data_IF_844104175158
#
_entry.id   IF_844104175158
#
_cell.length_a   1.000
_cell.length_b   1.000
_cell.length_c   1.000
_cell.angle_alpha   90.00
_cell.angle_beta   90.00
_cell.angle_gamma   90.00
#
_symmetry.space_group_name_H-M   'P 1'
#
loop_
_entity.id
_entity.type
_entity.pdbx_description
1 polymer ?
#
# COMPACT_ATOMS: atom_id res chain seq x y z
N UNK A 1 -9.21 -12.87 0.65
CA UNK A 1 -7.91 -12.77 0.93
C UNK A 1 -7.20 -11.64 0.05
N UNK A 2 -8.38 -11.08 -1.11
CA UNK A 2 -7.54 -10.18 -1.18
C UNK A 2 -7.61 -8.66 -1.30
N UNK A 3 -8.76 -7.97 -0.08
CA UNK A 3 -8.35 -7.19 0.67
C UNK A 3 -7.37 -6.92 1.60
N UNK A 4 -7.34 -8.16 2.28
CA UNK A 4 -6.23 -8.40 3.79
C UNK A 4 -4.72 -8.33 3.04
N UNK A 5 -4.80 -8.66 1.78
CA UNK A 5 -3.23 -8.55 1.03
C UNK A 5 -3.08 -7.08 0.82
N UNK A 6 -4.01 -6.47 0.37
CA UNK A 6 -4.02 -5.21 -0.17
C UNK A 6 -3.64 -4.42 1.25
N UNK A 7 -4.21 -4.85 1.90
CA UNK A 7 -3.95 -4.38 3.84
C UNK A 7 -2.55 -4.01 4.44
N UNK A 8 -1.85 -5.42 3.92
CA UNK A 8 -0.84 -5.84 4.14
C UNK A 8 0.40 -5.18 3.37
N UNK A 9 0.04 -5.08 2.50
CA UNK A 9 1.02 -4.07 1.28
C UNK A 9 1.04 -2.45 1.99
N UNK A 10 -0.10 -2.21 1.91
CA UNK A 10 -0.17 -0.52 2.23
C UNK A 10 0.67 -0.38 3.38
N UNK A 11 1.20 -1.00 3.97
CA UNK A 11 2.09 -0.96 5.27
C UNK A 11 3.73 -0.92 5.38
N UNK A 12 3.76 -1.42 3.89
CA UNK A 12 5.16 -1.76 3.13
C UNK A 12 5.86 -0.73 3.18
N UNK A 13 6.05 0.99 2.69
CA UNK A 13 6.19 2.09 3.68
C UNK A 13 6.78 1.96 5.16
N UNK A 14 5.85 1.60 6.16
CA UNK A 14 5.98 2.00 7.38
C UNK A 14 7.33 0.32 7.84
N UNK A 15 6.96 -0.55 7.22
CA UNK A 15 8.34 -1.83 7.38
C UNK A 15 9.42 -1.27 6.45
N UNK A 16 9.81 -0.42 5.81
CA UNK A 16 10.69 0.07 5.19
C UNK A 16 11.08 0.95 6.22
N UNK A 17 10.38 1.72 6.82
CA UNK A 17 10.92 2.78 7.32
C UNK A 17 11.21 2.67 9.06
N UNK A 18 10.76 1.11 9.45
CA UNK A 18 11.31 0.80 10.83
C UNK A 18 12.60 0.22 10.65
N UNK A 19 12.99 -1.06 9.38
CA UNK A 19 14.25 -1.01 8.99
C UNK A 19 15.24 -0.31 9.04
N UNK A 20 15.04 0.92 8.38
CA UNK A 20 15.70 2.00 8.26
C UNK A 20 16.11 2.83 9.82
N UNK A 21 15.67 2.97 10.17
CA UNK A 21 14.97 3.41 11.94
C UNK A 21 16.17 2.27 12.30
N UNK A 22 16.19 0.77 12.33
CA UNK A 22 17.08 0.32 13.12
C UNK A 22 18.04 0.60 12.80
N UNK A 23 18.20 0.04 11.30
CA UNK A 23 19.93 0.27 11.10
C UNK A 23 20.39 1.58 11.70
N UNK A 24 20.17 2.53 11.26
CA UNK A 24 20.28 3.99 11.98
C UNK A 24 20.80 4.20 12.99
N UNK A 25 19.92 3.33 14.36
CA UNK A 25 20.07 3.23 15.59
C UNK A 25 21.27 2.46 15.67
N UNK A 26 21.60 1.51 15.03
CA UNK A 26 22.87 -0.06 14.98
C UNK A 26 24.21 1.12 14.63
N UNK A 27 23.84 1.88 13.77
CA UNK A 27 24.74 3.30 13.21
C UNK A 27 25.41 4.07 13.54
N UNK A 28 24.77 4.42 15.03
CA UNK A 28 24.41 5.64 15.85
C UNK A 28 24.76 4.96 16.93
N UNK A 29 25.90 5.34 17.38
CA UNK A 29 26.15 5.61 19.01
C UNK A 29 26.07 6.74 19.28
N UNK A 30 25.37 7.43 20.39
CA UNK A 30 24.99 8.81 21.07
C UNK A 30 24.88 9.88 20.22
N UNK A 31 24.42 9.52 19.44
CA UNK A 31 24.15 10.86 17.91
C UNK A 31 25.14 10.90 17.10
N UNK A 32 26.19 10.23 16.95
CA UNK A 32 27.54 10.49 16.23
C UNK A 32 27.10 9.37 15.54
N UNK A 33 27.38 8.91 13.64
CA UNK A 33 27.61 8.43 12.81
C UNK A 33 28.83 8.01 12.92
N UNK A 34 29.10 6.55 13.17
CA UNK A 34 30.09 5.72 13.27
C UNK A 34 30.45 4.71 12.42
N UNK A 35 30.50 5.65 11.07
CA UNK A 35 30.62 4.92 9.90
C UNK A 35 32.01 4.02 9.84
N UNK A 36 32.28 3.25 10.43
CA UNK A 36 33.99 2.48 10.43
C UNK A 36 33.29 1.22 9.59
N UNK A 37 33.75 1.36 8.09
CA UNK A 37 33.28 0.33 7.01
C UNK A 37 33.74 -1.76 7.75
N UNK A 38 34.64 -0.99 9.11
CA UNK A 38 34.82 -2.33 9.12
C UNK A 38 33.79 -2.92 10.63
N UNK A 39 33.33 -1.84 10.93
CA UNK A 39 31.85 -2.51 11.76
C UNK A 39 31.01 -3.30 10.89
N UNK A 40 31.26 -2.94 9.72
CA UNK A 40 30.02 -3.56 9.12
C UNK A 40 30.34 -4.91 8.49
N UNK A 41 31.61 -5.17 8.73
CA UNK A 41 32.40 -6.54 8.44
C UNK A 41 32.25 -8.04 9.32
N UNK A 42 32.27 -7.13 10.27
CA UNK A 42 32.41 -7.34 12.17
C UNK A 42 30.84 -7.41 12.65
N UNK A 43 29.74 -7.03 12.43
CA UNK A 43 28.57 -7.19 12.81
C UNK A 43 28.21 -8.95 12.65
N UNK A 44 28.20 -9.77 14.12
CA UNK A 44 27.43 -10.70 13.51
C UNK A 44 25.83 -10.79 13.32
N UNK A 45 25.55 -10.99 12.02
CA UNK A 45 24.56 -10.96 11.90
C UNK A 45 23.18 -11.54 12.23
N UNK A 46 23.16 -12.14 12.94
CA UNK A 46 22.39 -13.26 13.62
C UNK A 46 22.39 -13.61 15.13
N UNK A 47 23.05 -12.55 15.94
CA UNK A 47 22.71 -12.79 17.58
C UNK A 47 21.78 -12.22 17.91
N UNK A 48 20.99 -11.52 17.57
CA UNK A 48 19.53 -10.26 18.31
C UNK A 48 18.59 -10.54 17.91
N UNK A 49 17.84 -10.49 18.45
CA UNK A 49 16.03 -10.47 18.24
C UNK A 49 15.75 -9.80 17.05
N UNK A 50 16.70 -8.58 17.21
CA UNK A 50 16.58 -7.29 16.15
C UNK A 50 16.59 -8.10 14.96
N UNK A 51 17.37 -8.62 14.26
CA UNK A 51 17.78 -9.48 13.48
C UNK A 51 16.64 -10.10 12.90
N UNK A 52 16.06 -11.05 13.51
CA UNK A 52 15.11 -11.77 13.08
C UNK A 52 13.83 -11.11 12.83
N UNK A 53 13.55 -10.10 13.53
CA UNK A 53 12.66 -8.69 13.19
C UNK A 53 12.67 -7.97 11.81
N UNK A 54 14.14 -7.91 11.52
CA UNK A 54 14.37 -7.32 10.42
C UNK A 54 13.96 -8.46 9.35
N UNK A 55 14.59 -9.70 9.33
CA UNK A 55 14.22 -10.44 8.46
C UNK A 55 12.70 -11.07 8.01
N UNK A 56 11.97 -10.99 9.01
CA UNK A 56 10.32 -11.44 8.75
C UNK A 56 10.06 -9.83 8.09
N UNK A 57 10.24 -8.41 8.79
CA UNK A 57 9.71 -7.64 7.85
C UNK A 57 10.10 -7.66 6.29
N UNK A 58 11.45 -7.83 6.54
CA UNK A 58 12.13 -8.05 4.68
C UNK A 58 11.18 -8.99 3.88
N UNK A 59 10.87 -10.10 4.54
CA UNK A 59 9.91 -11.35 4.04
C UNK A 59 8.48 -10.78 3.76
N UNK A 60 7.79 -9.85 4.95
CA UNK A 60 6.60 -9.26 4.46
C UNK A 60 6.96 -8.61 3.77
N UNK A 61 8.21 -7.68 3.44
CA UNK A 61 7.56 -6.51 2.26
C UNK A 61 7.95 -7.12 0.82
N UNK A 62 8.58 -8.47 0.61
CA UNK A 62 9.04 -8.54 -0.24
C UNK A 62 7.42 -9.58 -0.70
N UNK A 63 6.92 -10.66 -0.40
CA UNK A 63 5.76 -11.31 -0.13
C UNK A 63 4.55 -10.75 -0.52
N UNK A 64 4.58 -9.62 0.35
CA UNK A 64 3.40 -8.26 -0.49
C UNK A 64 4.00 -7.90 -1.85
N UNK A 65 4.96 -7.23 -1.65
CA UNK A 65 5.36 -6.85 -3.18
C UNK A 65 5.16 -7.41 -4.70
N UNK A 66 5.41 -8.86 -4.38
CA UNK A 66 5.33 -9.74 -5.65
C UNK A 66 3.65 -10.02 -5.55
N UNK A 67 2.82 -10.26 -4.64
CA UNK A 67 1.78 -10.59 -4.51
C UNK A 67 0.99 -9.42 -5.34
N UNK A 68 1.36 -8.38 -4.93
CA UNK A 68 0.50 -7.17 -5.44
C UNK A 68 0.74 -6.60 -7.17
N UNK A 69 2.16 -7.08 -7.13
CA UNK A 69 2.56 -7.22 -8.93
C UNK A 69 1.48 -8.49 -9.71
N UNK A 70 2.07 -9.67 -8.72
CA UNK A 70 0.67 -10.69 -9.60
C UNK A 70 -0.82 -10.48 -9.66
N UNK A 71 -1.32 -9.56 -8.72
CA UNK A 71 -2.58 -9.19 -8.08
C UNK A 71 -3.39 -7.56 -9.84
N UNK A 72 -1.79 -7.13 -9.98
CA UNK A 72 -2.33 -6.07 -11.05
C UNK A 72 -1.88 -7.05 -12.29
N UNK A 73 -1.47 -8.03 -12.50
CA UNK A 73 -1.40 -8.82 -13.90
C UNK A 73 -2.33 -10.11 -14.34
N UNK A 74 -3.13 -9.93 -13.34
CA UNK A 74 -4.38 -10.68 -13.18
C UNK A 74 -5.56 -9.59 -13.36
N UNK A 75 -6.01 -9.43 -14.53
CA UNK A 75 -7.00 -8.83 -14.62
C UNK A 75 -7.97 -9.60 -15.20
N UNK A 76 -8.81 -10.10 -14.58
CA UNK A 76 -10.05 -11.16 -15.27
C UNK A 76 -11.39 -10.15 -15.53
N UNK A 77 -11.31 -10.47 -17.19
CA UNK A 77 -11.95 -9.91 -17.95
C UNK A 77 -12.51 -8.41 -18.38
N UNK A 78 -12.10 -8.26 -19.13
CA UNK A 78 -12.14 -6.63 -19.68
C UNK A 78 -13.80 -6.22 -20.02
N UNK A 79 -14.10 -5.56 -18.95
CA UNK A 79 -15.62 -4.43 -18.99
C UNK A 79 -15.50 -3.19 -19.50
N UNK A 80 -16.34 -2.77 -19.65
CA UNK A 80 -17.30 -1.36 -20.19
C UNK A 80 -17.85 -0.30 -19.26
N UNK A 81 -16.95 0.19 -18.76
CA UNK A 81 -17.37 1.33 -17.76
C UNK A 81 -17.10 2.79 -18.13
N UNK A 82 -18.96 3.28 -18.28
CA UNK A 82 -18.93 4.74 -18.23
C UNK A 82 -18.20 5.35 -16.81
N UNK A 83 -17.81 6.14 -16.46
CA UNK A 83 -17.72 7.37 -15.34
C UNK A 83 -18.69 8.44 -15.16
N UNK A 84 -19.66 7.83 -13.92
CA UNK A 84 -20.82 9.09 -13.84
C UNK A 84 -20.08 10.13 -13.12
N UNK A 85 -19.56 10.26 -12.05
CA UNK A 85 -19.02 11.10 -10.73
C UNK A 85 -17.76 10.37 -10.48
N UNK A 86 -16.49 11.14 -10.01
CA UNK A 86 -15.40 10.73 -9.92
C UNK A 86 -15.11 12.20 -8.24
N UNK A 87 -14.49 11.41 -7.43
CA UNK A 87 -14.16 12.27 -6.68
C UNK A 87 -12.46 11.76 -6.34
N UNK A 88 -11.34 12.82 -5.97
CA UNK A 88 -9.96 12.46 -6.14
C UNK A 88 -9.64 11.77 -4.44
N UNK A 89 -9.49 10.89 -4.22
CA UNK A 89 -9.23 10.50 -2.73
C UNK A 89 -7.58 10.53 -2.73
N UNK A 90 -7.08 10.23 -3.87
CA UNK A 90 -5.00 10.10 -3.66
C UNK A 90 -4.74 11.22 -2.61
N UNK A 91 -5.35 12.60 -2.62
CA UNK A 91 -4.93 13.58 -1.44
C UNK A 91 -4.78 13.52 0.18
N UNK A 92 -6.13 12.63 0.77
CA UNK A 92 -6.79 12.95 1.78
C UNK A 92 -5.82 11.17 2.46
N UNK A 93 -5.85 10.43 1.54
CA UNK A 93 -5.19 8.85 1.88
C UNK A 93 -3.72 9.71 2.17
N UNK A 94 -3.22 10.31 1.83
CA UNK A 94 -1.69 10.57 2.56
C UNK A 94 -1.06 11.23 3.59
N UNK A 95 -2.44 12.05 3.76
CA UNK A 95 -2.35 12.76 5.00
C UNK A 95 -2.70 11.72 6.18
N UNK A 96 -3.74 10.66 6.00
CA UNK A 96 -4.31 9.71 7.07
C UNK A 96 -3.19 8.63 7.43
N UNK A 97 -2.46 8.00 6.34
CA UNK A 97 -1.29 7.33 6.68
C UNK A 97 0.08 7.86 7.18
N UNK A 98 0.49 9.09 6.76
CA UNK A 98 1.31 9.35 7.37
C UNK A 98 1.38 9.52 8.82
N UNK A 99 0.76 10.19 9.16
CA UNK A 99 0.20 10.49 10.78
C UNK A 99 0.49 8.44 11.52
N UNK A 100 -0.26 7.82 11.01
CA UNK A 100 0.39 6.09 11.36
C UNK A 100 1.48 5.93 11.38
N UNK A 101 2.85 6.31 10.24
CA UNK A 101 3.75 5.98 10.26
C UNK A 101 4.36 6.52 11.07
N UNK A 102 4.64 8.19 11.04
CA UNK A 102 5.30 8.69 12.40
C UNK A 102 4.94 8.04 13.74
N UNK A 103 3.87 7.93 13.84
CA UNK A 103 3.23 7.43 15.38
C UNK A 103 3.83 6.35 15.79
N UNK A 104 4.19 4.96 14.44
CA UNK A 104 4.82 4.02 14.94
C UNK A 104 6.15 3.98 14.43
N UNK A 105 6.90 5.14 14.07
CA UNK A 105 7.94 5.01 13.95
C UNK A 105 8.90 5.70 15.33
N UNK A 106 8.18 7.02 15.82
CA UNK A 106 8.32 8.30 17.00
C UNK A 106 8.26 7.09 18.07
N UNK A 107 7.45 6.29 18.67
CA UNK A 107 6.91 6.03 19.61
C UNK A 107 7.57 4.22 19.97
N UNK A 108 7.96 3.80 18.38
CA UNK A 108 8.26 2.33 19.31
C UNK A 108 9.79 1.98 18.37
N UNK A 109 10.29 1.30 19.23
CA UNK A 109 11.53 0.42 19.29
C UNK A 109 11.66 -0.69 18.91
N UNK A 110 12.42 -1.53 18.03
CA UNK A 110 12.48 -2.51 17.64
C UNK A 110 13.14 -3.36 18.57
N UNK A 111 14.20 -2.93 19.15
CA UNK A 111 14.91 -3.42 20.59
C UNK A 111 13.60 -3.69 21.94
N UNK A 112 12.71 -3.58 21.82
CA UNK A 112 12.10 -4.08 23.11
C UNK A 112 11.03 -5.17 22.54
N UNK A 113 11.00 -6.05 22.97
CA UNK A 113 10.14 -7.35 22.88
C UNK A 113 8.31 -6.68 22.85
N UNK A 114 8.45 -5.66 24.30
CA UNK A 114 7.24 -5.27 24.56
C UNK A 114 6.34 -4.13 23.16
N UNK A 115 7.68 -3.34 22.32
CA UNK A 115 7.02 -2.56 21.49
C UNK A 115 6.54 -3.24 19.97
N UNK A 116 7.05 -4.43 20.10
CA UNK A 116 6.51 -5.37 18.87
C UNK A 116 5.57 -5.88 18.97
N UNK A 117 5.38 -6.33 20.25
CA UNK A 117 3.77 -6.82 20.46
C UNK A 117 2.85 -5.17 20.60
N UNK A 118 2.94 -4.33 20.81
CA UNK A 118 2.36 -2.79 20.78
C UNK A 118 2.34 -2.71 19.14
N UNK A 119 3.07 -2.47 18.56
CA UNK A 119 3.65 -2.75 16.65
C UNK A 119 1.97 -3.57 16.15
N UNK A 120 2.28 -5.18 16.47
CA UNK A 120 1.27 -6.27 15.70
C UNK A 120 -0.13 -5.67 16.03
N UNK A 121 -0.27 -5.86 17.71
CA UNK A 121 -1.36 -5.22 17.84
C UNK A 121 -2.01 -3.88 16.99
N UNK A 122 -1.44 -2.68 17.04
CA UNK A 122 -1.41 -1.93 16.31
C UNK A 122 -2.02 -2.29 14.86
N UNK A 123 -1.35 -2.71 14.54
CA UNK A 123 -1.67 -3.26 13.07
C UNK A 123 -2.75 -4.08 12.91
N UNK A 124 -2.79 -4.79 13.71
CA UNK A 124 -4.47 -5.93 14.18
C UNK A 124 -5.56 -4.55 14.22
N UNK A 125 -5.41 -3.90 15.06
CA UNK A 125 -6.87 -3.03 14.97
C UNK A 125 -6.89 -1.79 14.15
N UNK A 126 -5.55 -1.21 12.80
CA UNK A 126 -5.76 -0.46 12.11
C UNK A 126 -6.56 -1.37 10.70
N UNK A 127 -5.66 -2.78 10.94
CA UNK A 127 -6.35 -3.53 10.02
C UNK A 127 -7.83 -4.29 9.72
N UNK A 128 -8.88 -4.38 11.11
CA UNK A 128 -9.68 -4.53 10.96
C UNK A 128 -10.57 -3.34 10.76
N UNK A 129 -10.02 -2.17 11.11
CA UNK A 129 -10.44 -0.70 11.00
C UNK A 129 -11.13 -0.24 9.30
N UNK A 130 -9.55 -0.91 9.02
CA UNK A 130 -9.69 -0.69 6.76
C UNK A 130 -10.30 -2.04 6.31
N UNK A 131 -10.28 -3.11 6.87
CA UNK A 131 -11.28 -4.05 6.35
C UNK A 131 -12.59 -3.75 6.55
N UNK A 132 -13.22 -3.48 7.82
CA UNK A 132 -14.29 -3.39 8.34
C UNK A 132 -14.59 -2.14 7.39
N UNK A 133 -13.91 -0.89 6.98
CA UNK A 133 -14.50 0.46 6.22
C UNK A 133 -14.63 0.09 4.65
N UNK A 134 -14.06 -0.98 4.53
CA UNK A 134 -14.23 -1.08 2.75
C UNK A 134 -12.73 -0.29 2.49
N UNK A 135 -11.81 0.24 3.11
CA UNK A 135 -10.82 1.88 2.34
C UNK A 135 -9.52 0.51 2.23
N UNK A 136 -9.45 -0.81 1.80
CA UNK A 136 -8.66 -1.20 1.58
C UNK A 136 -7.91 -0.76 0.16
N UNK A 137 -8.23 -0.10 -0.46
CA UNK A 137 -7.90 0.38 -1.51
C UNK A 137 -6.88 2.16 -1.20
N UNK A 138 -7.26 2.34 0.26
CA UNK A 138 -6.34 3.36 0.25
C UNK A 138 -4.59 2.82 0.82
N UNK A 139 -3.73 2.29 -0.28
CA UNK A 139 -2.65 1.61 -0.39
C UNK A 139 -1.87 2.82 -0.82
N UNK A 140 -0.36 2.97 -0.29
CA UNK A 140 0.06 4.46 -0.92
C UNK A 140 1.41 3.12 -1.45
N UNK A 141 1.51 2.11 -1.37
CA UNK A 141 2.13 1.36 -2.63
C UNK A 141 1.65 1.32 -3.82
N UNK A 142 0.45 1.61 -4.06
CA UNK A 142 0.05 1.94 -5.53
C UNK A 142 0.59 2.93 -5.61
N UNK A 143 0.18 4.49 -5.10
CA UNK A 143 0.67 5.21 -5.10
C UNK A 143 2.24 5.46 -5.80
N UNK A 144 2.82 5.19 -4.88
CA UNK A 144 4.43 4.92 -5.03
C UNK A 144 4.69 4.55 -6.52
N UNK A 145 3.91 3.43 -6.92
CA UNK A 145 3.91 2.38 -8.39
C UNK A 145 2.99 3.24 -9.72
N UNK A 146 3.19 4.90 -9.20
CA UNK A 146 2.32 5.85 -10.18
C UNK A 146 0.76 5.68 -10.66
N UNK A 147 -0.12 5.11 -9.45
CA UNK A 147 -1.68 4.98 -9.93
C UNK A 147 -1.97 5.94 -8.54
N UNK A 148 -3.23 6.50 -9.52
CA UNK A 148 -4.51 7.31 -8.33
C UNK A 148 -5.53 6.69 -8.33
N UNK A 149 -6.13 7.14 -7.42
CA UNK A 149 -7.15 6.93 -7.03
C UNK A 149 -8.39 7.37 -7.15
N UNK A 150 -9.36 7.04 -7.47
CA UNK A 150 -10.99 7.90 -7.71
C UNK A 150 -11.72 7.16 -6.91
N UNK A 151 -12.85 7.90 -5.57
CA UNK A 151 -13.63 6.61 -5.65
C UNK A 151 -15.36 7.63 -6.12
N UNK A 152 -15.90 7.07 -6.66
CA UNK A 152 -16.84 7.34 -7.53
C UNK A 152 -17.98 6.50 -8.09
N UNK A 153 -19.33 6.68 -8.39
CA UNK A 153 -20.45 6.06 -9.72
C UNK A 153 -19.93 5.82 -10.92
N UNK A 154 -20.14 4.49 -11.09
CA UNK A 154 -19.34 3.84 -12.52
C UNK A 154 -21.02 2.96 -13.24
N UNK A 155 -21.58 3.29 -14.56
CA UNK A 155 -22.23 2.16 -15.03
C UNK A 155 -21.65 1.28 -15.95
N UNK A 156 -21.77 -0.15 -15.78
CA UNK A 156 -21.32 -0.91 -16.44
C UNK A 156 -21.85 -1.04 -17.91
N UNK A 157 -21.33 -0.57 -19.03
CA UNK A 157 -21.83 -0.65 -20.50
C UNK A 157 -22.51 -2.00 -20.70
N UNK A 158 -22.35 -3.70 -20.41
CA UNK A 158 -22.40 -4.59 -20.57
C UNK A 158 -23.78 -5.22 -19.43
N UNK A 159 -23.91 -4.08 -18.54
CA UNK A 159 -25.60 -4.94 -17.47
C UNK A 159 -26.48 -3.70 -17.62
N UNK A 160 -26.03 -1.97 -17.72
CA UNK A 160 -26.66 -0.86 -17.65
C UNK A 160 -27.08 -0.32 -15.79
N UNK A 161 -26.00 -1.71 -15.00
CA UNK A 161 -26.14 -0.80 -13.39
C UNK A 161 -25.51 -0.28 -13.28
N UNK A 162 -25.63 0.78 -12.33
CA UNK A 162 -24.54 1.43 -11.49
C UNK A 162 -23.96 1.08 -10.39
N UNK A 163 -22.58 1.44 -10.29
CA UNK A 163 -22.16 0.48 -9.39
C UNK A 163 -21.04 1.90 -8.62
N UNK A 164 -21.12 1.84 -7.42
CA UNK A 164 -20.35 2.68 -6.13
C UNK A 164 -18.56 1.97 -6.47
N UNK A 165 -18.12 2.26 -7.22
CA UNK A 165 -16.62 1.51 -7.16
C UNK A 165 -15.42 2.23 -6.81
N UNK A 166 -14.32 1.61 -6.61
CA UNK A 166 -13.22 2.37 -6.74
C UNK A 166 -12.65 2.37 -7.49
N UNK A 167 -12.22 3.32 -8.38
CA UNK A 167 -11.27 3.19 -9.35
C UNK A 167 -9.81 3.48 -9.43
N UNK A 168 -9.03 2.66 -10.00
CA UNK A 168 -7.56 2.81 -9.94
C UNK A 168 -6.72 2.85 -11.24
N UNK A 169 -6.37 4.23 -11.52
CA UNK A 169 -5.92 4.42 -12.77
C UNK A 169 -4.80 4.74 -12.88
N UNK A 170 -3.40 4.80 -13.71
CA UNK A 170 -2.18 4.84 -13.90
C UNK A 170 -1.70 6.36 -13.96
N UNK A 171 -1.43 6.69 -13.71
CA UNK A 171 -0.99 8.29 -13.77
C UNK A 171 -0.78 9.16 -14.66
N UNK A 172 -0.29 8.29 -15.73
CA UNK A 172 -0.34 8.82 -17.35
C UNK A 172 -2.24 9.05 -17.42
N UNK A 173 -2.87 8.28 -17.56
CA UNK A 173 -4.48 8.41 -17.81
C UNK A 173 -5.09 9.61 -17.08
N UNK A 174 -5.76 10.05 -17.55
CA UNK A 174 -6.72 11.33 -17.31
C UNK A 174 -7.72 10.90 -17.27
N UNK A 175 -8.99 10.37 -15.92
CA UNK A 175 -10.25 9.89 -16.33
C UNK A 175 -10.93 11.00 -16.16
N UNK A 176 -12.23 11.21 -16.65
CA UNK A 176 -13.28 12.58 -16.77
C UNK A 176 -14.15 12.17 -16.77
N UNK A 177 -15.55 12.29 -16.12
CA UNK A 177 -16.70 12.12 -16.18
C UNK A 177 -17.32 11.96 -17.28
N UNK A 178 -18.12 11.30 -17.80
CA UNK A 178 -18.75 10.98 -19.16
C UNK A 178 -18.27 10.08 -19.89
N UNK A 179 -16.60 9.91 -19.77
CA UNK A 179 -16.12 8.70 -20.21
C UNK A 179 -16.09 7.64 -19.95
N UNK A 180 -15.95 6.89 -21.56
CA UNK A 180 -16.29 5.36 -21.14
C UNK A 180 -14.64 5.13 -21.06
N UNK A 181 -14.61 4.00 -20.28
CA UNK A 181 -13.03 3.17 -19.92
C UNK A 181 -12.98 2.03 -19.66
N UNK A 182 -12.36 1.48 -20.76
CA UNK A 182 -12.15 -0.28 -20.63
C UNK A 182 -11.43 -0.47 -19.04
N UNK A 183 -11.84 -1.26 -18.63
CA UNK A 183 -11.19 -1.78 -16.58
C UNK A 183 -11.77 -3.14 -16.74
N UNK A 184 -11.14 -3.63 -15.84
CA UNK A 184 -11.25 -5.17 -15.51
C UNK A 184 -10.91 -5.17 -14.07
N UNK A 185 -12.32 -6.05 -13.03
CA UNK A 185 -12.21 -5.60 -12.11
C UNK A 185 -13.26 -6.76 -11.03
N UNK A 186 -13.53 -6.51 -9.81
CA UNK A 186 -15.21 -6.98 -9.55
C UNK A 186 -15.12 -5.71 -8.96
N UNK A 187 -16.72 -5.48 -8.42
CA UNK A 187 -17.84 -4.37 -8.52
C UNK A 187 -17.54 -3.38 -7.26
N UNK A 188 -16.58 -4.29 -6.66
CA UNK A 188 -15.69 -3.20 -5.61
C UNK A 188 -14.24 -2.64 -6.00
N UNK A 189 -13.52 -2.74 -6.82
CA UNK A 189 -12.17 -2.25 -7.22
C UNK A 189 -12.04 -2.15 -9.25
N UNK A 190 -11.91 -1.20 -9.42
CA UNK A 190 -11.84 -1.32 -11.24
C UNK A 190 -10.64 -0.53 -11.48
N UNK A 191 -9.73 -1.47 -12.57
CA UNK A 191 -8.48 -1.02 -12.87
C UNK A 191 -8.92 -0.53 -13.97
N UNK A 192 -8.28 0.40 -14.49
CA UNK A 192 -8.51 1.19 -15.94
C UNK A 192 -6.96 1.23 -16.64
N UNK A 193 -7.48 0.63 -17.37
CA UNK A 193 -6.38 -0.08 -18.88
C UNK A 193 -6.25 1.06 -19.58
N UNK A 194 -7.20 1.41 -19.98
CA UNK A 194 -7.28 2.78 -21.04
C UNK A 194 -8.48 2.95 -20.97
N UNK A 195 -8.43 3.94 -22.12
CA UNK A 195 -9.64 4.81 -23.10
C UNK A 195 -9.99 3.81 -23.54
N UNK A 196 -11.78 3.92 -23.46
CA UNK A 196 -12.46 3.16 -25.01
C UNK A 196 -12.35 3.98 -25.68
N UNK A 197 -11.60 3.26 -27.25
CA UNK A 197 -11.89 4.00 -28.16
C UNK A 197 -13.04 3.63 -29.10
N UNK A 198 -14.28 4.95 -28.69
CA UNK A 198 -15.84 4.74 -28.73
C UNK A 198 -15.12 6.06 -29.91
N UNK A 199 -14.34 5.49 -31.01
CA UNK A 199 -14.30 6.28 -32.75
C UNK A 199 -15.44 5.50 -33.46
N UNK A 200 -16.45 6.31 -33.33
CA UNK A 200 -17.63 6.34 -34.51
C UNK A 200 -18.82 4.96 -34.60
#
# INVERSE_FOLDING_TARGET
MRRIILFVSSYIPLYVLLIIKNILERCTNEGKITLTLNQLKTSHYFDEINDYAIVILLFLCIGSFLYLKLLTKKTEGVHYYEIINIEDQTGNMYFNYISIYLLSCLGLTLNSIVDVFVLLFLMIIVGYIYISNHMTYMNPVLQFLGFKIYEGNVKSESTGKEIHSIIIVNNKTVIKPGGSYKGGGKEDFIFVIGESDSEK
#
